data_IF_611147865328
#
_entry.id   IF_611147865328
#
_cell.length_a   1.000
_cell.length_b   1.000
_cell.length_c   1.000
_cell.angle_alpha   90.00
_cell.angle_beta   90.00
_cell.angle_gamma   90.00
#
_symmetry.space_group_name_H-M   'P 1'
#
loop_
_entity.id
_entity.type
_entity.pdbx_description
1 polymer ?
#
# COMPACT_ATOMS: atom_id res chain seq x y z
N UNK A 1 -5.06 -16.83 -59.31
CA UNK A 1 -4.00 -18.25 -59.55
C UNK A 1 -3.18 -17.55 -60.08
N UNK A 2 -1.39 -17.59 -59.95
CA UNK A 2 -0.97 -18.34 -57.80
C UNK A 2 0.39 -17.36 -58.05
N UNK A 3 0.42 -16.90 -57.18
CA UNK A 3 1.44 -16.28 -56.27
C UNK A 3 2.47 -17.47 -56.18
N UNK A 4 3.83 -17.53 -57.03
CA UNK A 4 4.41 -18.75 -57.09
C UNK A 4 5.71 -17.93 -56.06
N UNK A 5 5.69 -19.28 -54.73
CA UNK A 5 6.99 -19.04 -53.77
C UNK A 5 8.02 -18.97 -53.85
N UNK A 6 8.99 -18.47 -53.82
CA UNK A 6 10.42 -18.20 -53.93
C UNK A 6 10.74 -19.66 -53.85
N UNK A 7 11.63 -20.47 -54.77
CA UNK A 7 12.26 -21.47 -54.42
C UNK A 7 13.70 -21.64 -54.59
N UNK A 8 14.60 -22.12 -53.33
CA UNK A 8 15.82 -22.39 -53.35
C UNK A 8 15.91 -22.75 -54.74
N UNK A 9 17.52 -22.76 -55.17
CA UNK A 9 18.31 -23.25 -56.52
C UNK A 9 18.04 -25.03 -56.93
N UNK A 10 17.68 -25.06 -55.51
CA UNK A 10 17.09 -26.74 -55.54
C UNK A 10 15.71 -27.32 -55.68
N UNK A 11 14.99 -26.34 -55.95
CA UNK A 11 13.82 -26.29 -56.54
C UNK A 11 12.72 -26.95 -55.15
N UNK A 12 12.97 -27.15 -54.04
CA UNK A 12 11.94 -26.60 -52.88
C UNK A 12 10.88 -25.63 -52.54
N UNK A 13 9.87 -25.51 -52.45
CA UNK A 13 9.10 -24.84 -51.83
C UNK A 13 9.54 -24.19 -50.73
N UNK A 14 10.12 -22.48 -50.48
CA UNK A 14 10.66 -22.10 -49.13
C UNK A 14 8.99 -21.61 -48.73
N UNK A 15 8.86 -22.94 -47.95
CA UNK A 15 7.55 -22.54 -46.79
C UNK A 15 7.90 -21.44 -45.92
N UNK A 16 7.17 -20.02 -45.95
CA UNK A 16 7.63 -19.37 -45.01
C UNK A 16 7.06 -19.54 -44.03
N UNK A 17 8.28 -20.68 -42.77
CA UNK A 17 7.88 -20.84 -41.68
C UNK A 17 8.21 -19.80 -40.69
N UNK A 18 7.69 -18.70 -41.01
CA UNK A 18 7.97 -17.74 -40.48
C UNK A 18 7.31 -16.40 -40.36
N UNK A 19 5.79 -15.87 -40.03
CA UNK A 19 4.84 -15.51 -39.28
C UNK A 19 3.58 -16.32 -38.86
N UNK A 20 4.46 -17.22 -38.11
CA UNK A 20 3.34 -16.88 -36.90
C UNK A 20 3.56 -16.17 -36.27
N UNK A 21 2.58 -15.09 -36.16
CA UNK A 21 2.38 -14.05 -35.34
C UNK A 21 1.69 -14.39 -34.46
N UNK A 22 3.26 -13.60 -33.86
CA UNK A 22 3.54 -13.68 -32.06
C UNK A 22 2.38 -12.75 -31.59
N UNK A 23 0.85 -12.72 -31.98
CA UNK A 23 -0.04 -12.24 -31.45
C UNK A 23 0.87 -11.78 -29.94
N UNK A 24 0.60 -11.19 -29.13
CA UNK A 24 0.72 -10.52 -27.72
C UNK A 24 -0.34 -11.10 -27.38
N UNK A 25 -0.80 -12.19 -26.63
CA UNK A 25 -1.50 -12.28 -25.70
C UNK A 25 -1.79 -11.21 -24.87
N UNK A 26 -3.14 -10.40 -25.15
CA UNK A 26 -3.57 -9.51 -24.03
C UNK A 26 -3.45 -9.88 -22.90
N UNK A 27 -2.00 -9.84 -21.96
CA UNK A 27 -2.32 -10.00 -20.38
C UNK A 27 -3.27 -9.06 -20.18
N UNK A 28 -4.78 -9.40 -19.45
CA UNK A 28 -5.27 -8.69 -18.89
C UNK A 28 -4.33 -8.48 -17.74
N UNK A 29 -4.76 -7.30 -17.17
CA UNK A 29 -3.47 -6.68 -16.60
C UNK A 29 -3.48 -7.63 -15.35
N UNK A 30 -2.46 -8.38 -15.10
CA UNK A 30 -2.25 -9.89 -14.02
C UNK A 30 -2.16 -8.85 -12.88
N UNK A 31 -3.10 -9.51 -11.68
CA UNK A 31 -2.81 -9.52 -10.35
C UNK A 31 -1.23 -9.19 -9.92
N UNK A 32 -0.23 -9.86 -10.56
CA UNK A 32 1.03 -9.45 -10.53
C UNK A 32 1.56 -7.77 -10.89
N UNK A 33 0.94 -7.52 -12.08
CA UNK A 33 1.17 -5.89 -12.33
C UNK A 33 0.28 -4.79 -11.46
N UNK A 34 -1.08 -4.88 -11.25
CA UNK A 34 -1.48 -4.68 -10.00
C UNK A 34 -0.73 -4.50 -9.11
N UNK A 35 -0.17 -5.36 -8.07
CA UNK A 35 0.87 -5.34 -6.97
C UNK A 35 2.14 -4.10 -7.56
N UNK A 36 2.45 -4.87 -8.32
CA UNK A 36 3.40 -3.95 -8.88
C UNK A 36 3.32 -2.20 -9.29
N UNK A 37 2.25 -2.02 -9.81
CA UNK A 37 1.61 -0.41 -9.85
C UNK A 37 0.71 0.01 -8.13
N UNK A 38 0.75 -1.00 -7.55
CA UNK A 38 0.45 -0.30 -5.97
C UNK A 38 1.83 -0.19 -5.34
N UNK A 39 2.61 -0.56 -5.14
CA UNK A 39 4.13 -0.66 -4.48
C UNK A 39 4.87 0.88 -5.56
N UNK A 40 4.97 0.66 -6.71
CA UNK A 40 5.42 2.11 -7.42
C UNK A 40 4.95 3.13 -6.47
N UNK A 41 3.13 3.13 -5.96
CA UNK A 41 2.57 4.14 -5.51
C UNK A 41 2.38 4.75 -4.49
N UNK A 42 2.61 3.23 -3.40
CA UNK A 42 3.45 3.28 -1.80
C UNK A 42 4.46 4.07 -1.82
N UNK A 43 5.47 4.40 -2.82
CA UNK A 43 6.97 4.52 -2.68
C UNK A 43 6.88 6.09 -3.00
N UNK A 44 6.00 6.62 -2.76
CA UNK A 44 5.39 8.12 -3.18
C UNK A 44 4.88 8.34 -1.89
N UNK A 45 4.52 7.78 -0.92
CA UNK A 45 4.12 8.27 0.50
C UNK A 45 5.42 8.47 1.11
N UNK A 46 5.40 9.31 1.45
CA UNK A 46 6.73 9.91 2.32
C UNK A 46 5.99 9.55 3.82
N UNK A 47 7.09 7.99 4.12
CA UNK A 47 6.99 7.40 5.47
C UNK A 47 7.73 8.18 6.32
N UNK A 48 7.34 8.84 7.81
CA UNK A 48 8.02 9.30 8.40
C UNK A 48 9.39 9.19 8.49
N UNK A 49 10.36 9.48 9.20
CA UNK A 49 11.53 9.17 9.79
C UNK A 49 10.89 8.66 11.73
N UNK A 50 11.88 7.79 11.33
CA UNK A 50 11.58 6.88 13.02
C UNK A 50 11.80 7.85 14.01
N UNK A 51 12.44 8.66 14.04
CA UNK A 51 12.46 9.94 15.11
C UNK A 51 11.54 10.70 15.18
N UNK A 52 10.92 10.80 13.84
CA UNK A 52 9.60 11.79 13.79
C UNK A 52 8.49 11.46 14.44
N UNK A 53 8.20 9.50 13.54
CA UNK A 53 7.30 8.68 15.02
C UNK A 53 7.71 8.59 16.23
N UNK A 54 8.64 8.54 16.24
CA UNK A 54 9.11 8.47 18.08
C UNK A 54 8.42 10.12 18.90
N UNK A 55 9.02 11.32 18.35
CA UNK A 55 8.56 12.44 18.73
C UNK A 55 7.00 12.53 18.75
N UNK A 56 5.93 12.10 17.96
CA UNK A 56 4.70 12.29 18.07
C UNK A 56 4.30 11.21 19.27
N UNK A 57 4.78 10.12 18.94
CA UNK A 57 4.55 9.17 20.17
C UNK A 57 4.74 10.02 21.47
N UNK A 58 6.25 10.03 21.67
CA UNK A 58 6.56 10.89 23.01
C UNK A 58 4.94 12.52 23.57
N UNK A 59 4.75 13.15 22.41
CA UNK A 59 3.66 14.10 22.80
C UNK A 59 2.59 13.67 23.12
N UNK A 60 2.23 12.27 22.15
CA UNK A 60 0.66 12.08 22.90
C UNK A 60 1.00 11.49 24.24
N UNK A 61 1.68 10.49 24.32
CA UNK A 61 2.09 10.05 25.82
C UNK A 61 1.82 11.28 26.72
N UNK A 62 2.65 12.41 26.43
CA UNK A 62 2.81 13.47 27.81
C UNK A 62 1.29 13.78 27.99
N UNK A 63 0.90 14.23 26.95
CA UNK A 63 -0.75 14.76 26.64
C UNK A 63 -1.48 13.85 26.91
N UNK A 64 -1.67 12.19 27.18
CA UNK A 64 -2.57 11.59 27.85
C UNK A 64 -2.42 11.95 29.59
N UNK A 65 -0.85 11.40 29.82
CA UNK A 65 -0.66 11.79 31.38
C UNK A 65 -1.37 12.36 31.59
N UNK A 66 -0.82 13.98 31.37
CA UNK A 66 -1.53 15.58 32.07
C UNK A 66 -3.15 15.31 32.06
N UNK A 67 -3.49 14.67 30.78
CA UNK A 67 -5.36 14.59 30.80
C UNK A 67 -5.21 13.79 32.11
N UNK A 68 -4.91 12.71 32.33
CA UNK A 68 -5.47 11.61 33.19
C UNK A 68 -4.73 12.07 34.42
N UNK A 69 -3.88 12.71 34.34
CA UNK A 69 -3.71 13.54 36.44
C UNK A 69 -4.78 14.66 36.47
N UNK A 70 -5.09 15.33 35.66
CA UNK A 70 -5.98 16.37 36.09
C UNK A 70 -7.76 15.36 36.11
N UNK A 71 -7.59 14.85 35.62
CA UNK A 71 -9.34 13.84 35.96
C UNK A 71 -9.25 13.37 37.15
N UNK A 72 -8.22 12.16 37.12
CA UNK A 72 -8.00 11.70 38.68
C UNK A 72 -7.86 12.39 39.48
N UNK A 73 -7.33 13.19 39.44
CA UNK A 73 -7.03 14.84 40.51
C UNK A 73 -8.65 15.61 41.16
N UNK A 74 -9.41 15.30 39.87
CA UNK A 74 -10.54 15.74 40.04
C UNK A 74 -11.62 14.68 40.31
N UNK A 75 -11.49 13.63 40.09
CA UNK A 75 -12.31 12.37 40.42
C UNK A 75 -11.77 12.46 42.12
N UNK A 76 -10.67 12.50 42.65
CA UNK A 76 -10.25 12.37 43.52
C UNK A 76 -11.13 13.40 44.70
N UNK A 77 -11.03 14.63 44.54
CA UNK A 77 -11.88 15.97 45.07
C UNK A 77 -13.16 15.39 44.75
N UNK A 78 -13.79 15.28 43.93
CA UNK A 78 -15.11 14.69 43.41
C UNK A 78 -15.67 13.90 44.82
N UNK A 79 -14.61 12.48 44.78
CA UNK A 79 -15.45 11.23 45.59
C UNK A 79 -15.67 12.00 47.42
N UNK A 80 -14.12 13.06 47.40
CA UNK A 80 -14.20 13.55 49.00
C UNK A 80 -15.55 14.13 49.31
N UNK A 81 -15.62 15.14 48.10
CA UNK A 81 -17.39 16.42 48.24
C UNK A 81 -18.19 15.31 48.48
N UNK A 82 -18.44 14.60 47.43
CA UNK A 82 -19.65 13.66 47.49
C UNK A 82 -19.80 12.87 49.02
N UNK A 83 -18.32 12.43 49.02
CA UNK A 83 -18.60 11.36 50.84
C UNK A 83 -19.03 12.39 51.43
N UNK A 84 -19.17 13.88 51.81
CA UNK A 84 -19.09 14.52 52.60
C UNK A 84 -20.69 14.87 53.05
N UNK A 85 -20.94 15.49 51.12
CA UNK A 85 -22.32 15.53 51.40
C UNK A 85 -23.94 14.87 51.49
N UNK A 86 -22.80 13.62 51.61
CA UNK A 86 -23.68 12.13 51.39
C UNK A 86 -24.32 11.75 52.20
N UNK A 87 -23.13 11.76 53.37
CA UNK A 87 -23.19 11.02 54.97
C UNK A 87 -22.43 11.38 55.68
N UNK A 88 -22.57 12.65 56.10
CA UNK A 88 -23.30 13.66 57.34
C UNK A 88 -23.04 15.12 57.53
#
# INVERSE_FOLDING_TARGET
MQRQGEVDADGEPIRQRRQQQNRPTEERAGFTQFVREVRAELRKVAWPSRSETGNYTAVVIITILVITAIVAGLDWVFSQSVLELFDV
#
